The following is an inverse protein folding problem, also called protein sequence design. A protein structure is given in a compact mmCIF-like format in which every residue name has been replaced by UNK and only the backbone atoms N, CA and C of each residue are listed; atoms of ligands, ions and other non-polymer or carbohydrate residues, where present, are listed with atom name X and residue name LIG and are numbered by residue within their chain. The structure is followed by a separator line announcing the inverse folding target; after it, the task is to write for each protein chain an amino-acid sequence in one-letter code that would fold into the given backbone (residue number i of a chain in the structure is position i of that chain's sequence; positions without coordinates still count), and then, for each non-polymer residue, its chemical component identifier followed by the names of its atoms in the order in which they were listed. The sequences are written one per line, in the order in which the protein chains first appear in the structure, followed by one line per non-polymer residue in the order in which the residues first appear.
data_IF_733774534788
#
_entry.id   IF_733774534788
#
_cell.length_a   1.000
_cell.length_b   1.000
_cell.length_c   1.000
_cell.angle_alpha   90.00
_cell.angle_beta   90.00
_cell.angle_gamma   90.00
#
_symmetry.space_group_name_H-M   'P 1'
#
loop_
_entity.id
_entity.type
_entity.pdbx_description
1 polymer ?
#
# COMPACT_ATOMS: atom_id res chain seq x y z
N UNK A 1 -9.24 -6.39 13.90
CA UNK A 1 -8.70 -6.95 12.86
C UNK A 1 -7.56 -6.35 12.10
N UNK A 2 -6.54 -6.84 11.21
CA UNK A 2 -5.48 -6.13 10.48
C UNK A 2 -5.98 -6.19 9.13
N UNK A 3 -6.51 -4.81 8.74
CA UNK A 3 -6.60 -4.44 7.49
C UNK A 3 -5.30 -4.77 6.56
N UNK A 4 -5.30 -5.61 5.21
CA UNK A 4 -4.43 -5.54 4.33
C UNK A 4 -4.19 -5.40 2.67
N UNK A 5 -3.86 -5.02 2.08
CA UNK A 5 -4.07 -5.10 0.42
C UNK A 5 -3.01 -6.32 -0.30
N UNK A 6 -3.72 -7.07 -1.00
CA UNK A 6 -3.22 -8.44 -1.01
C UNK A 6 -2.94 -8.17 -2.65
N UNK A 7 -1.72 -8.80 -3.12
CA UNK A 7 -1.51 -8.44 -4.56
C UNK A 7 -1.45 -10.18 -4.85
N UNK A 8 -2.76 -10.54 -5.51
CA UNK A 8 -3.19 -11.99 -5.67
C UNK A 8 -3.29 -12.52 -7.25
N UNK A 9 -2.82 -13.29 -7.49
CA UNK A 9 -2.81 -13.62 -9.09
C UNK A 9 -3.96 -15.22 -8.74
N UNK A 10 -5.23 -14.93 -9.63
CA UNK A 10 -6.27 -15.82 -10.05
C UNK A 10 -5.62 -16.62 -11.43
N UNK A 11 -6.02 -18.05 -11.58
CA UNK A 11 -6.36 -18.69 -12.67
C UNK A 11 -7.34 -17.95 -13.64
N UNK A 12 -6.97 -17.51 -14.44
CA UNK A 12 -7.44 -16.78 -15.75
C UNK A 12 -7.77 -17.78 -16.99
N UNK A 13 -8.98 -18.20 -17.31
CA UNK A 13 -9.23 -19.23 -18.61
C UNK A 13 -9.98 -18.55 -19.60
N UNK A 14 -10.19 -19.20 -20.97
CA UNK A 14 -10.47 -18.49 -22.09
C UNK A 14 -12.18 -17.58 -21.95
N UNK A 15 -12.53 -17.87 -20.88
CA UNK A 15 -14.04 -17.42 -20.71
C UNK A 15 -14.34 -16.00 -20.14
N UNK A 16 -12.74 -15.48 -19.71
CA UNK A 16 -12.84 -14.13 -19.26
C UNK A 16 -12.62 -14.14 -17.45
N UNK A 17 -13.15 -15.79 -17.18
CA UNK A 17 -13.58 -15.37 -15.53
C UNK A 17 -12.18 -15.84 -14.40
N UNK A 18 -12.41 -15.53 -13.44
CA UNK A 18 -11.39 -15.67 -12.66
C UNK A 18 -11.75 -16.98 -11.42
N UNK A 19 -10.42 -17.62 -10.77
CA UNK A 19 -10.71 -19.23 -10.58
C UNK A 19 -9.78 -19.30 -9.41
N UNK A 20 -10.32 -19.74 -8.29
CA UNK A 20 -9.69 -19.64 -6.98
C UNK A 20 -9.07 -20.58 -7.16
N UNK A 21 -9.06 -21.82 -7.83
CA UNK A 21 -7.92 -23.78 -7.97
C UNK A 21 -6.68 -23.34 -7.86
N UNK A 22 -6.10 -22.12 -8.06
CA UNK A 22 -4.42 -21.63 -8.68
C UNK A 22 -4.14 -20.64 -8.16
N UNK A 23 -4.75 -20.07 -7.13
CA UNK A 23 -4.78 -18.60 -6.64
C UNK A 23 -3.51 -18.56 -5.89
N UNK A 24 -2.72 -17.53 -6.22
CA UNK A 24 -1.48 -17.40 -5.54
C UNK A 24 -1.34 -15.97 -5.12
N UNK A 25 -0.63 -16.10 -3.90
CA UNK A 25 -0.98 -14.80 -2.89
C UNK A 25 1.17 -14.30 -3.09
N UNK A 26 1.20 -13.33 -3.99
CA UNK A 26 2.19 -12.65 -4.63
C UNK A 26 2.92 -11.79 -3.42
N UNK A 27 1.79 -11.11 -2.68
CA UNK A 27 2.74 -10.12 -1.73
C UNK A 27 1.22 -9.21 -0.85
N UNK A 28 1.78 -9.38 0.45
CA UNK A 28 0.96 -8.43 1.44
C UNK A 28 1.55 -7.20 1.89
N UNK A 29 0.62 -6.20 2.03
CA UNK A 29 0.79 -4.97 3.32
C UNK A 29 -0.28 -5.24 3.41
N UNK A 30 0.44 -4.84 5.12
CA UNK A 30 -0.77 -4.50 6.53
C UNK A 30 -1.47 -2.79 5.76
N UNK A 31 -2.44 -2.57 6.23
CA UNK A 31 -2.51 -1.01 6.02
C UNK A 31 -3.64 -0.98 7.31
N UNK A 32 -3.30 0.42 7.43
CA UNK A 32 -3.96 1.51 8.74
C UNK A 32 -5.56 1.34 8.17
N UNK A 33 -6.95 2.01 9.07
CA UNK A 33 -7.78 1.78 8.47
C UNK A 33 -8.03 3.23 7.77
N UNK A 34 -7.29 4.00 8.25
CA UNK A 34 -7.81 5.69 8.29
C UNK A 34 -6.34 5.72 6.52
N UNK A 35 -5.85 5.03 6.16
CA UNK A 35 -5.02 4.92 4.72
C UNK A 35 -5.63 4.66 4.00
N UNK A 36 -6.56 2.87 4.53
CA UNK A 36 -7.20 2.85 3.00
C UNK A 36 -8.47 3.46 2.91
N UNK A 37 -9.17 4.32 3.63
CA UNK A 37 -9.98 5.05 3.56
C UNK A 37 -9.44 6.29 3.07
N UNK A 38 -8.65 6.92 3.29
CA UNK A 38 -8.08 7.83 2.47
C UNK A 38 -7.59 7.54 0.80
N UNK A 39 -7.27 6.27 0.80
CA UNK A 39 -7.17 5.80 -1.03
C UNK A 39 -8.83 5.74 -1.45
N UNK A 40 -9.63 4.87 -0.78
CA UNK A 40 -11.02 4.94 -1.06
C UNK A 40 -11.72 5.88 -1.73
N UNK A 41 -11.43 7.00 -0.57
CA UNK A 41 -11.95 8.27 -1.11
C UNK A 41 -11.59 8.99 -2.51
N UNK A 42 -10.02 8.34 -3.00
CA UNK A 42 -9.85 9.00 -4.61
C UNK A 42 -10.20 8.18 -5.27
N UNK A 43 -9.84 6.75 -5.40
CA UNK A 43 -9.97 5.49 -5.98
C UNK A 43 -10.45 4.56 -5.61
N UNK A 44 -11.90 4.53 -6.82
CA UNK A 44 -13.40 3.33 -6.27
C UNK A 44 -12.45 2.18 -6.68
N UNK A 45 -13.18 1.09 -5.46
CA UNK A 45 -12.75 0.01 -5.52
C UNK A 45 -13.65 -0.70 -6.75
N UNK A 46 -13.19 -1.70 -7.80
CA UNK A 46 -13.88 -2.63 -8.56
C UNK A 46 -14.26 -3.83 -7.67
N UNK A 47 -15.62 -4.42 -7.83
CA UNK A 47 -15.83 -5.91 -7.26
C UNK A 47 -15.76 -6.53 -8.54
N UNK A 48 -15.04 -7.99 -8.33
CA UNK A 48 -14.62 -8.91 -8.87
C UNK A 48 -15.61 -10.32 -8.59
N UNK A 49 -15.86 -11.33 -9.36
CA UNK A 49 -16.15 -12.57 -9.17
C UNK A 49 -15.38 -13.60 -8.55
N UNK A 50 -14.83 -14.30 -7.96
CA UNK A 50 -14.07 -15.26 -8.10
C UNK A 50 -14.97 -16.86 -7.73
N UNK A 51 -14.63 -17.55 -9.04
CA UNK A 51 -15.52 -18.78 -9.17
C UNK A 51 -14.64 -20.08 -8.30
N UNK A 52 -15.22 -20.63 -7.86
CA UNK A 52 -14.55 -21.49 -6.99
C UNK A 52 -13.81 -23.13 -8.09
N UNK A 53 -14.43 -23.09 -8.88
CA UNK A 53 -13.87 -24.21 -9.93
C UNK A 53 -14.62 -23.75 -11.48
N UNK A 54 -13.73 -24.29 -12.46
CA UNK A 54 -14.04 -24.31 -13.66
C UNK A 54 -15.47 -25.37 -14.01
N UNK A 55 -15.99 -24.48 -14.86
CA UNK A 55 -17.78 -24.63 -14.88
C UNK A 55 -18.53 -24.82 -14.11
N UNK A 56 -18.24 -24.35 -12.89
CA UNK A 56 -18.74 -23.88 -11.66
C UNK A 56 -19.50 -22.41 -11.69
N UNK A 57 -20.92 -22.33 -11.57
CA UNK A 57 -21.29 -20.89 -11.57
C UNK A 57 -21.43 -20.39 -9.76
N UNK A 58 -20.73 -20.95 -8.73
CA UNK A 58 -20.73 -20.34 -7.53
C UNK A 58 -19.05 -19.85 -7.81
N UNK A 59 -19.57 -18.82 -6.58
CA UNK A 59 -18.08 -17.65 -6.89
C UNK A 59 -18.72 -17.00 -5.34
N UNK A 60 -17.39 -16.20 -5.14
CA UNK A 60 -17.59 -15.23 -4.22
C UNK A 60 -17.38 -13.71 -4.73
N UNK A 61 -17.50 -12.47 -4.27
CA UNK A 61 -17.22 -10.94 -4.77
C UNK A 61 -15.98 -10.49 -3.86
N UNK A 62 -15.08 -10.20 -4.57
CA UNK A 62 -13.79 -9.51 -3.55
C UNK A 62 -13.77 -8.16 -3.82
N UNK A 63 -13.45 -7.03 -3.34
CA UNK A 63 -13.26 -5.49 -3.79
C UNK A 63 -11.32 -5.36 -3.85
N UNK A 64 -11.29 -5.08 -5.01
CA UNK A 64 -10.12 -4.48 -5.52
C UNK A 64 -9.69 -3.31 -6.04
N UNK A 65 -8.56 -2.61 -5.92
CA UNK A 65 -8.26 -1.31 -7.14
C UNK A 65 -8.76 -1.49 -8.34
N UNK A 66 -8.65 -0.77 -9.21
CA UNK A 66 -8.69 -0.94 -10.22
C UNK A 66 -7.33 -0.65 -10.95
N UNK A 67 -7.06 -1.27 -12.23
CA UNK A 67 -5.89 -1.44 -12.54
C UNK A 67 -5.38 0.06 -13.69
N UNK A 68 -6.46 0.88 -13.78
CA UNK A 68 -6.37 2.48 -13.88
C UNK A 68 -5.97 3.10 -13.08
N UNK A 69 -6.49 3.11 -11.83
CA UNK A 69 -6.10 3.73 -10.98
C UNK A 69 -4.53 3.26 -10.19
N UNK A 70 -3.78 2.47 -10.28
CA UNK A 70 -2.80 1.87 -9.79
C UNK A 70 -2.00 2.79 -9.95
N UNK A 71 -1.46 3.29 -10.78
CA UNK A 71 -0.40 4.53 -11.00
C UNK A 71 -0.87 5.69 -10.18
N UNK A 72 -2.15 5.95 -10.15
CA UNK A 72 -2.17 7.55 -9.21
C UNK A 72 -1.69 6.68 -8.15
N UNK A 73 -2.39 6.13 -7.48
CA UNK A 73 -2.18 5.69 -6.11
C UNK A 73 -0.96 5.38 -5.79
N UNK A 74 -0.32 5.00 -6.62
CA UNK A 74 1.17 4.77 -6.42
C UNK A 74 2.41 6.16 -6.18
N UNK A 75 1.24 7.47 -6.94
CA UNK A 75 1.84 8.85 -6.55
C UNK A 75 1.32 9.13 -5.22
N UNK A 76 -0.42 8.89 -4.99
CA UNK A 76 -0.50 9.81 -3.90
C UNK A 76 0.18 9.18 -2.64
N UNK A 77 0.34 7.68 -2.42
CA UNK A 77 1.32 7.39 -1.43
C UNK A 77 2.46 7.43 -1.41
N UNK A 78 2.85 8.09 -2.39
CA UNK A 78 4.42 8.39 -2.38
C UNK A 78 4.50 9.97 -2.09
N UNK A 79 3.03 10.66 -2.15
CA UNK A 79 2.99 12.08 -1.27
C UNK A 79 2.94 11.85 0.12
N UNK A 80 1.76 11.09 0.39
CA UNK A 80 1.59 11.39 1.50
C UNK A 80 3.39 10.18 2.28
N UNK A 81 3.89 9.81 1.90
CA UNK A 81 5.21 8.80 2.94
C UNK A 81 6.13 10.43 2.87
N UNK A 82 6.11 11.47 1.69
CA UNK A 82 7.06 12.37 1.91
C UNK A 82 6.54 13.50 2.66
N UNK A 83 5.04 13.27 2.58
CA UNK A 83 4.69 14.83 4.01
C UNK A 83 5.08 13.77 5.39
N UNK A 84 4.61 12.38 6.04
CA UNK A 84 5.36 11.99 6.98
C UNK A 84 6.54 12.13 7.48
N UNK A 85 7.55 11.81 5.79
CA UNK A 85 8.87 12.39 6.31
C UNK A 85 9.47 13.44 6.64
N UNK A 86 8.63 14.63 6.27
CA UNK A 86 8.90 15.77 6.50
C UNK A 86 8.10 16.30 8.04
N UNK A 87 7.05 15.74 8.19
CA UNK A 87 6.76 15.81 9.62
C UNK A 87 7.22 15.47 10.32
N UNK A 88 7.78 13.91 10.75
CA UNK A 88 8.68 12.93 11.56
C UNK A 88 10.18 13.78 11.37
N UNK A 89 10.45 13.94 10.19
CA UNK A 89 11.75 15.00 10.23
C UNK A 89 11.77 15.96 11.36
N UNK A 90 10.64 16.85 11.58
CA UNK A 90 10.93 18.30 12.06
C UNK A 90 10.16 17.72 13.58
N UNK A 91 9.39 16.63 13.96
CA UNK A 91 9.43 15.94 14.99
C UNK A 91 11.20 15.72 15.92
N UNK A 92 11.58 15.19 15.21
CA UNK A 92 12.98 13.94 15.33
C UNK A 92 14.09 15.29 15.36
N UNK A 93 13.84 16.10 14.71
CA UNK A 93 14.99 17.48 15.00
C UNK A 93 14.90 18.34 16.15
N UNK A 94 14.06 18.08 16.86
CA UNK A 94 13.67 19.28 17.55
C UNK A 94 13.34 20.57 17.33
N UNK A 95 13.16 21.76 18.24
CA UNK A 95 13.27 22.93 17.56
C UNK A 95 14.63 23.31 17.40
N UNK A 96 15.14 23.27 16.26
CA UNK A 96 16.30 23.73 15.39
C UNK A 96 16.33 25.33 15.64
N UNK A 97 17.41 26.15 16.01
CA UNK A 97 17.36 27.73 16.18
C UNK A 97 18.27 27.47 14.67
N UNK A 98 17.93 28.54 13.95
CA UNK A 98 18.50 28.61 12.92
C UNK A 98 20.25 29.01 12.82
N UNK A 99 20.90 28.51 13.36
CA UNK A 99 22.31 28.88 13.03
C UNK A 99 22.34 28.27 11.74
N UNK A 100 23.34 28.79 11.04
CA UNK A 100 24.12 29.12 10.21
C UNK A 100 24.42 28.10 8.88
N UNK A 101 24.98 28.17 7.95
CA UNK A 101 25.15 26.50 7.21
C UNK A 101 26.02 25.97 7.22
N UNK A 102 26.32 24.69 6.91
CA UNK A 102 27.63 23.47 6.88
C UNK A 102 27.83 22.87 7.81
N UNK A 103 27.61 22.65 8.58
CA UNK A 103 27.59 21.60 9.90
C UNK A 103 26.70 20.58 10.44
N UNK A 104 26.82 19.08 10.21
CA UNK A 104 26.21 18.39 10.68
C UNK A 104 25.28 18.86 12.17
N UNK A 105 24.41 19.08 12.35
CA UNK A 105 23.90 19.22 14.09
C UNK A 105 24.50 18.39 15.03
N UNK A 106 25.53 18.84 15.51
CA UNK A 106 26.06 17.98 16.62
C UNK A 106 25.78 18.17 18.03
N UNK A 107 24.51 18.74 18.19
CA UNK A 107 23.59 18.63 19.52
C UNK A 107 21.86 18.58 19.41
N UNK A 108 21.41 17.73 19.34
CA UNK A 108 19.99 17.72 19.66
C UNK A 108 20.14 18.32 21.02
N UNK A 109 18.97 19.20 21.13
CA UNK A 109 18.97 19.82 22.72
C UNK A 109 17.64 19.46 23.35
N UNK A 110 17.01 18.19 22.66
CA UNK A 110 15.84 17.06 23.69
C UNK A 110 16.27 15.84 23.05
N UNK A 111 15.93 15.01 24.58
CA UNK A 111 16.42 13.52 24.12
C UNK A 111 14.96 13.06 22.66
N UNK A 112 15.26 12.86 21.44
CA UNK A 112 14.20 12.09 20.96
C UNK A 112 13.65 10.60 21.75
N UNK A 113 12.21 10.72 22.35
CA UNK A 113 11.81 9.44 22.93
C UNK A 113 11.91 8.11 21.91
N UNK A 114 12.55 7.02 22.74
CA UNK A 114 12.90 5.56 21.78
C UNK A 114 11.01 5.40 21.40
N UNK A 115 10.11 5.92 21.88
CA UNK A 115 8.69 5.60 21.37
C UNK A 115 8.49 6.56 20.08
N UNK A 116 9.12 7.21 19.70
CA UNK A 116 8.87 8.61 18.42
C UNK A 116 9.48 7.74 17.48
N UNK A 117 10.64 6.87 17.35
CA UNK A 117 11.24 6.59 16.89
C UNK A 117 10.89 5.34 15.97
N UNK A 118 10.32 3.94 17.30
CA UNK A 118 9.59 3.43 17.10
C UNK A 118 8.55 3.45 16.07
N UNK A 119 7.62 3.98 16.79
CA UNK A 119 6.21 4.94 15.84
C UNK A 119 6.63 5.38 14.07
N UNK A 120 7.70 6.08 14.06
CA UNK A 120 8.37 6.32 12.56
C UNK A 120 8.61 5.34 12.07
N UNK A 121 9.58 4.61 12.62
CA UNK A 121 10.07 3.20 11.54
C UNK A 121 8.39 2.23 11.48
N UNK A 122 8.03 2.53 12.34
CA UNK A 122 6.65 1.36 12.02
C UNK A 122 5.61 1.80 10.84
N UNK A 123 5.18 3.45 11.04
CA UNK A 123 4.92 3.94 9.65
C UNK A 123 5.19 4.56 8.60
N UNK A 124 6.75 4.43 8.56
CA UNK A 124 7.53 4.22 7.38
C UNK A 124 7.66 2.89 6.84
N UNK A 125 7.90 2.17 7.37
CA UNK A 125 7.82 0.50 6.71
C UNK A 125 6.13 0.14 6.41
N UNK A 126 4.55 0.20 6.84
CA UNK A 126 3.85 -0.32 6.58
C UNK A 126 3.57 0.92 5.42
N UNK A 127 4.21 2.23 4.97
CA UNK A 127 4.40 2.87 3.73
C UNK A 127 4.63 2.27 2.39
N UNK A 128 6.01 1.95 3.26
CA UNK A 128 7.11 1.67 1.58
C UNK A 128 6.17 0.17 1.58
N UNK A 129 6.53 -0.84 2.67
CA UNK A 129 5.37 -2.28 1.85
C UNK A 129 4.27 -1.77 1.28
N UNK A 130 3.06 -1.05 1.17
CA UNK A 130 2.22 -0.74 0.41
C UNK A 130 2.37 -0.30 -0.83
N UNK A 131 3.29 1.01 -0.38
CA UNK A 131 3.95 1.30 -2.37
C UNK A 131 4.52 0.16 -3.14
N UNK A 132 5.41 -0.34 -2.52
CA UNK A 132 6.33 -2.24 -3.17
C UNK A 132 4.54 -2.86 -3.67
N UNK A 133 3.63 -3.14 -3.08
CA UNK A 133 2.60 -4.09 -3.53
C UNK A 133 2.10 -3.62 -4.71
N UNK A 134 2.06 -2.28 -4.83
CA UNK A 134 1.47 -1.55 -6.12
C UNK A 134 2.22 -1.17 -7.16
N UNK A 135 3.45 -0.81 -6.93
CA UNK A 135 4.76 -1.22 -7.78
C UNK A 135 4.56 -2.86 -8.38
N UNK A 136 4.71 -3.49 -7.57
CA UNK A 136 4.61 -4.60 -8.32
C UNK A 136 3.81 -5.13 -8.88
N UNK A 137 2.42 -4.61 -8.77
CA UNK A 137 1.45 -4.74 -9.83
C UNK A 137 1.66 -3.75 -11.06
N UNK A 138 1.81 -2.71 -10.97
CA UNK A 138 2.27 -1.31 -12.44
C UNK A 138 3.27 -2.55 -13.07
N UNK A 139 4.35 -2.87 -12.36
CA UNK A 139 5.56 -3.08 -12.77
C UNK A 139 5.78 -4.25 -13.51
N UNK A 140 5.02 -5.42 -13.06
CA UNK A 140 4.88 -7.05 -13.21
C UNK A 140 3.96 -7.35 -13.87
N UNK A 141 2.72 -6.49 -13.53
CA UNK A 141 1.25 -7.19 -13.69
C UNK A 141 0.14 -5.91 -14.41
N UNK A 142 1.26 -4.86 -14.93
CA UNK A 142 0.47 -4.18 -15.65
C UNK A 142 -0.58 -4.24 -16.60
N UNK A 143 -0.34 -5.23 -17.27
CA UNK A 143 -1.60 -5.92 -18.37
C UNK A 143 -2.00 -7.57 -17.98
N UNK A 144 -1.84 -7.95 -16.70
CA UNK A 144 -2.18 -9.21 -16.11
C UNK A 144 -3.59 -9.00 -15.38
N UNK A 145 -4.54 -9.17 -16.03
CA UNK A 145 -6.29 -8.89 -15.49
C UNK A 145 -6.37 -9.88 -14.16
N UNK A 146 -5.90 -10.73 -14.88
CA UNK A 146 -5.98 -12.16 -13.23
C UNK A 146 -4.98 -11.90 -11.80
N UNK A 147 -4.38 -10.72 -11.90
CA UNK A 147 -3.35 -10.14 -11.18
C UNK A 147 -4.22 -8.88 -9.99
N UNK A 148 -4.68 -8.93 -9.29
CA UNK A 148 -5.29 -7.53 -8.68
C UNK A 148 -4.74 -7.73 -7.29
N UNK A 149 -4.74 -6.38 -7.04
CA UNK A 149 -4.85 -5.40 -5.68
C UNK A 149 -6.20 -5.76 -4.74
N UNK A 150 -6.54 -7.15 -3.94
CA UNK A 150 -7.43 -7.45 -3.75
C UNK A 150 -7.49 -6.49 -1.78
N UNK A 151 -8.34 -5.79 -1.49
CA UNK A 151 -8.53 -5.35 0.07
C UNK A 151 -9.14 -6.93 1.03
N UNK A 152 -8.56 -7.05 1.65
CA UNK A 152 -8.40 -8.52 2.97
C UNK A 152 -8.21 -7.96 4.14
#
# INVERSE_FOLDING_TARGET
MSLSINLVKYEAANDGKLYETNADLIETAFVTSSLLEELKNQFSLAEKNIFEALGSEDHYSIDCFNDSDVEAAIRKLEEIFLSILKSDGKKLHGKMEPDAPENLPSKYSDPISSEDIEDSISRFRTLTNLINVFKLKHDQFRKDDSAVLKVG
#
